data_IF_711316594559
#
_entry.id   IF_711316594559
#
_cell.length_a   1.000
_cell.length_b   1.000
_cell.length_c   1.000
_cell.angle_alpha   90.00
_cell.angle_beta   90.00
_cell.angle_gamma   90.00
#
_symmetry.space_group_name_H-M   'P 1'
#
loop_
_entity.id
_entity.type
_entity.pdbx_description
1 polymer ?
#
# COMPACT_ATOMS: atom_id res chain seq x y z
N UNK A 1 -11.50 -28.77 4.50
CA UNK A 1 -11.03 -27.54 4.17
C UNK A 1 -9.27 -27.37 4.44
N UNK A 2 -8.42 -27.56 3.59
CA UNK A 2 -7.16 -27.68 3.95
C UNK A 2 -6.73 -25.84 3.79
N UNK A 3 -6.02 -25.81 5.20
CA UNK A 3 -5.35 -24.79 5.42
C UNK A 3 -3.71 -24.75 5.31
N UNK A 4 -3.45 -23.84 4.48
CA UNK A 4 -2.01 -23.97 4.20
C UNK A 4 -1.43 -22.64 5.05
N UNK A 5 -0.13 -22.56 4.98
CA UNK A 5 0.66 -21.91 5.75
C UNK A 5 2.05 -21.08 4.67
N UNK A 6 1.73 -19.89 4.59
CA UNK A 6 1.73 -18.54 3.40
C UNK A 6 3.03 -17.94 4.66
N UNK A 7 4.20 -17.46 3.86
CA UNK A 7 4.91 -16.54 4.56
C UNK A 7 4.56 -15.16 4.16
N UNK A 8 4.23 -13.99 5.24
CA UNK A 8 4.05 -12.86 4.99
C UNK A 8 4.33 -11.86 4.30
N UNK A 9 6.06 -12.09 4.01
CA UNK A 9 6.66 -11.51 2.89
C UNK A 9 6.34 -12.04 1.50
N UNK A 10 6.05 -13.64 1.20
CA UNK A 10 5.39 -14.09 -0.19
C UNK A 10 4.04 -13.66 -0.31
N UNK A 11 3.32 -13.10 0.46
CA UNK A 11 1.91 -12.64 0.23
C UNK A 11 2.31 -10.99 -0.17
N UNK A 12 2.88 -9.99 0.36
CA UNK A 12 3.23 -8.89 0.43
C UNK A 12 4.05 -8.85 -0.92
N UNK A 13 5.06 -9.47 -1.57
CA UNK A 13 5.47 -10.04 -2.54
C UNK A 13 4.72 -9.76 -3.94
N UNK A 14 3.91 -10.94 -3.85
CA UNK A 14 2.42 -11.16 -4.81
C UNK A 14 1.49 -10.28 -5.07
N UNK A 15 1.06 -9.30 -3.74
CA UNK A 15 0.34 -8.33 -3.66
C UNK A 15 0.74 -7.26 -4.87
N UNK A 16 2.67 -6.98 -4.23
CA UNK A 16 3.42 -6.04 -5.01
C UNK A 16 3.19 -6.24 -6.33
N UNK A 17 3.80 -7.11 -6.86
CA UNK A 17 3.52 -7.64 -8.04
C UNK A 17 2.75 -7.35 -8.96
N UNK A 18 1.61 -7.94 -8.43
CA UNK A 18 0.15 -7.80 -8.86
C UNK A 18 -0.12 -6.45 -9.16
N UNK A 19 0.17 -5.57 -8.34
CA UNK A 19 0.03 -3.93 -7.73
C UNK A 19 0.91 -3.34 -9.64
N UNK A 20 2.26 -4.36 -9.52
CA UNK A 20 2.99 -3.38 -10.48
C UNK A 20 2.56 -3.57 -12.24
N UNK A 21 2.30 -4.72 -12.24
CA UNK A 21 1.83 -5.60 -13.35
C UNK A 21 0.27 -4.76 -13.60
N UNK A 22 -0.53 -4.26 -12.89
CA UNK A 22 -1.85 -3.38 -13.11
C UNK A 22 -1.66 -2.29 -13.58
N UNK A 23 -0.17 -1.61 -13.21
CA UNK A 23 -0.23 -0.19 -13.00
C UNK A 23 0.72 0.20 -14.83
N UNK A 24 1.46 -1.07 -14.69
CA UNK A 24 1.89 -0.74 -16.51
C UNK A 24 1.27 -1.23 -17.57
N UNK A 25 0.03 -1.78 -17.05
CA UNK A 25 -0.87 -2.38 -18.21
C UNK A 25 -2.18 -1.18 -18.22
N UNK A 26 -1.57 0.03 -17.31
CA UNK A 26 -2.55 1.47 -17.23
C UNK A 26 -3.86 0.99 -17.06
N UNK A 27 -4.44 -0.35 -16.03
CA UNK A 27 -5.40 -0.66 -15.40
C UNK A 27 -5.81 -0.01 -14.10
N UNK A 28 -6.70 -0.36 -13.74
CA UNK A 28 -7.59 -0.23 -12.62
C UNK A 28 -6.50 0.59 -11.24
N UNK A 29 -6.34 1.66 -10.98
CA UNK A 29 -5.40 2.16 -10.28
C UNK A 29 -6.05 2.20 -9.10
N UNK A 30 -7.25 1.96 -8.49
CA UNK A 30 -7.77 2.02 -6.81
C UNK A 30 -7.30 0.94 -6.62
N UNK A 31 -7.28 -0.29 -7.63
CA UNK A 31 -6.69 -1.76 -7.00
C UNK A 31 -5.16 -1.72 -7.01
N UNK A 32 -4.57 -0.98 -7.79
CA UNK A 32 -3.28 -0.67 -8.02
C UNK A 32 -2.99 -0.13 -6.37
N UNK A 33 -3.56 1.17 -5.93
CA UNK A 33 -3.75 1.83 -4.08
C UNK A 33 -3.84 0.29 -3.45
N UNK A 34 -4.88 0.00 -3.75
CA UNK A 34 -5.07 -1.41 -2.66
C UNK A 34 -4.35 -2.37 -2.61
N UNK A 35 -4.03 -2.99 -3.29
CA UNK A 35 -2.88 -3.74 -3.28
C UNK A 35 -1.58 -3.62 -3.09
N UNK A 36 -0.63 -1.94 -3.48
CA UNK A 36 0.58 -1.42 -2.86
C UNK A 36 0.30 -1.43 -1.54
N UNK A 37 -0.96 -0.57 -0.93
CA UNK A 37 -1.40 -0.42 0.40
C UNK A 37 -1.19 -1.84 1.49
N UNK A 38 -1.76 -2.58 0.79
CA UNK A 38 -1.68 -3.75 1.49
C UNK A 38 -0.17 -4.85 1.73
N UNK A 39 0.27 -4.51 0.82
CA UNK A 39 2.01 -4.96 0.29
C UNK A 39 2.61 -4.10 1.72
N UNK A 40 2.60 -2.91 1.55
CA UNK A 40 3.39 -1.73 2.19
C UNK A 40 3.11 -2.31 3.75
N UNK A 41 1.63 -1.96 3.97
CA UNK A 41 1.30 -2.53 5.90
C UNK A 41 2.18 -4.12 5.90
N UNK A 42 2.42 -4.73 5.26
CA UNK A 42 3.10 -6.13 5.75
C UNK A 42 4.17 -6.08 5.60
N UNK A 43 4.71 -5.46 4.81
CA UNK A 43 6.23 -5.75 4.60
C UNK A 43 7.26 -4.46 5.77
N UNK A 44 6.25 -3.56 6.27
CA UNK A 44 6.22 -2.60 6.89
C UNK A 44 6.36 -3.03 8.48
N UNK A 45 5.64 -4.26 8.40
CA UNK A 45 5.29 -4.92 9.95
C UNK A 45 6.44 -5.92 10.26
N UNK A 46 7.14 -6.60 9.12
CA UNK A 46 8.18 -7.34 9.05
C UNK A 46 9.00 -6.87 9.23
N UNK A 47 9.16 -5.95 9.03
CA UNK A 47 10.71 -4.67 9.31
C UNK A 47 10.77 -4.41 10.83
N UNK A 48 9.49 -3.69 11.57
CA UNK A 48 9.54 -3.84 12.17
C UNK A 48 9.50 -5.08 13.29
N UNK A 49 9.02 -6.26 13.36
CA UNK A 49 9.76 -7.14 13.73
C UNK A 49 11.11 -7.67 13.59
N UNK A 50 12.02 -7.44 12.78
CA UNK A 50 13.07 -7.41 12.71
C UNK A 50 14.23 -6.43 13.15
N UNK A 51 13.70 -5.53 13.65
CA UNK A 51 14.15 -4.40 13.98
C UNK A 51 13.86 -4.39 15.54
N UNK A 52 13.62 -5.09 16.47
CA UNK A 52 12.69 -5.35 17.21
C UNK A 52 12.22 -4.14 18.18
N UNK A 53 11.53 -3.26 17.53
CA UNK A 53 10.61 -1.82 17.20
C UNK A 53 9.26 -2.39 17.81
N UNK A 54 9.07 -1.59 18.84
CA UNK A 54 7.66 -1.58 19.09
C UNK A 54 6.55 -0.99 18.19
N UNK A 55 5.62 -1.52 17.92
CA UNK A 55 4.37 -1.06 16.82
C UNK A 55 4.68 0.87 16.99
N UNK A 56 4.81 0.98 15.88
CA UNK A 56 4.60 2.34 15.53
C UNK A 56 3.21 2.21 14.45
N UNK A 57 2.31 3.71 14.50
CA UNK A 57 1.02 3.22 13.93
C UNK A 57 1.40 3.97 12.77
N UNK A 58 1.13 2.92 12.04
CA UNK A 58 1.22 3.00 10.57
C UNK A 58 0.69 3.99 9.59
N UNK A 59 0.93 4.75 9.27
CA UNK A 59 -0.21 5.42 8.04
C UNK A 59 -0.22 4.62 6.83
N UNK A 60 -0.53 3.90 7.07
CA UNK A 60 -1.32 3.34 5.94
C UNK A 60 -2.46 3.95 5.19
N UNK A 61 -2.48 4.10 3.53
CA UNK A 61 -2.66 4.84 2.84
C UNK A 61 -4.32 4.42 3.14
N UNK A 62 -4.57 2.75 3.23
CA UNK A 62 -6.11 2.52 3.66
C UNK A 62 -6.76 3.26 4.92
N UNK A 63 -6.11 4.36 5.49
CA UNK A 63 -6.54 4.96 6.98
C UNK A 63 -7.38 6.17 5.56
N UNK A 64 -7.18 6.70 4.60
CA UNK A 64 -7.84 7.57 3.67
C UNK A 64 -9.77 6.91 3.27
N UNK A 65 -9.52 5.56 3.39
CA UNK A 65 -10.67 4.57 3.19
C UNK A 65 -11.51 4.53 4.67
N UNK A 66 -10.83 4.80 5.56
CA UNK A 66 -11.38 4.52 6.64
C UNK A 66 -12.34 5.95 6.88
N UNK A 67 -13.83 5.57 7.67
CA UNK A 67 -14.46 6.98 7.42
C UNK A 67 -14.17 7.34 8.84
N UNK A 68 -13.94 8.25 8.49
CA UNK A 68 -13.50 9.48 10.04
C UNK A 68 -14.46 9.25 10.79
N UNK A 69 -14.19 8.74 11.89
CA UNK A 69 -14.18 8.61 13.40
C UNK A 69 -15.77 8.05 13.49
N UNK A 70 -16.03 7.09 13.64
CA UNK A 70 -17.38 6.67 14.69
C UNK A 70 -17.40 7.46 15.98
N UNK A 71 -17.82 8.56 16.28
CA UNK A 71 -17.80 9.30 17.12
C UNK A 71 -19.20 9.11 17.67
N UNK A 72 -19.02 8.19 18.72
CA UNK A 72 -19.81 8.15 20.03
C UNK A 72 -21.51 8.40 20.09
N UNK A 73 -22.54 7.20 20.08
CA UNK A 73 -24.01 7.35 20.21
C UNK A 73 -24.83 8.60 20.01
N UNK A 74 -25.48 8.61 19.21
CA UNK A 74 -26.79 9.45 19.20
C UNK A 74 -27.61 10.87 18.45
N UNK A 75 -26.41 11.57 17.39
CA UNK A 75 -26.92 12.46 16.88
C UNK A 75 -26.85 12.14 14.98
N UNK A 76 -27.64 12.05 14.61
CA UNK A 76 -27.71 11.93 12.94
C UNK A 76 -27.24 13.30 12.49
N UNK A 77 -25.57 13.51 12.66
CA UNK A 77 -24.99 14.78 11.44
C UNK A 77 -25.50 14.52 10.34
N UNK A 78 -26.00 15.37 9.08
CA UNK A 78 -25.74 15.23 7.98
C UNK A 78 -24.62 15.33 7.18
N UNK A 79 -24.48 14.12 6.38
CA UNK A 79 -23.31 13.79 5.68
C UNK A 79 -22.07 14.96 5.30
N UNK A 80 -21.03 15.01 5.68
CA UNK A 80 -20.24 16.01 5.07
C UNK A 80 -19.87 15.52 3.74
N UNK A 81 -19.27 16.40 2.86
CA UNK A 81 -19.16 15.62 1.51
C UNK A 81 -17.55 14.96 1.76
N UNK A 82 -16.78 15.07 2.69
CA UNK A 82 -15.75 14.53 3.40
C UNK A 82 -15.99 13.26 3.90
N UNK A 83 -17.27 13.06 4.29
CA UNK A 83 -17.74 11.61 5.11
C UNK A 83 -17.63 10.56 3.64
N UNK A 84 -18.31 10.78 2.31
CA UNK A 84 -18.38 10.40 1.32
C UNK A 84 -17.44 10.31 0.23
N UNK A 85 -16.93 11.03 0.02
CA UNK A 85 -16.08 11.63 -1.06
C UNK A 85 -14.19 11.46 -1.00
N UNK A 86 -13.59 11.08 -1.27
CA UNK A 86 -11.35 11.37 -1.09
C UNK A 86 -11.84 11.96 -2.22
N UNK A 87 -10.99 13.41 -2.63
CA UNK A 87 -9.94 13.68 -3.48
C UNK A 87 -8.69 13.45 -2.96
N UNK A 88 -8.24 12.91 -4.36
CA UNK A 88 -6.95 12.71 -5.06
C UNK A 88 -6.18 12.14 -6.12
N UNK A 89 -5.51 13.03 -6.49
CA UNK A 89 -4.63 12.12 -7.82
C UNK A 89 -4.41 10.48 -7.94
N UNK A 90 -5.32 9.84 -8.38
CA UNK A 90 -5.22 8.51 -8.35
C UNK A 90 -4.03 7.89 -8.59
N UNK A 91 -3.66 8.77 -9.91
CA UNK A 91 -2.07 8.65 -10.42
C UNK A 91 -0.75 8.88 -9.38
N UNK A 92 -0.98 9.96 -8.99
CA UNK A 92 0.32 10.05 -8.23
C UNK A 92 0.27 9.29 -6.34
N UNK A 93 -1.19 8.76 -6.36
CA UNK A 93 -1.54 7.66 -4.73
C UNK A 93 -0.29 6.81 -5.24
N UNK A 94 -0.69 5.95 -6.30
CA UNK A 94 -0.50 5.19 -7.10
C UNK A 94 1.14 4.60 -7.12
N UNK A 95 1.80 5.70 -7.32
CA UNK A 95 3.07 5.93 -7.47
C UNK A 95 3.85 6.48 -6.48
N UNK A 96 2.98 6.81 -5.45
CA UNK A 96 3.74 7.04 -4.02
C UNK A 96 3.59 5.84 -3.25
N UNK A 97 2.57 4.88 -3.40
CA UNK A 97 2.66 3.48 -2.43
C UNK A 97 3.02 2.36 -3.35
N UNK A 98 3.17 2.30 -4.54
CA UNK A 98 4.28 1.33 -5.26
C UNK A 98 5.64 1.41 -4.65
N UNK A 99 5.69 3.20 -4.74
CA UNK A 99 7.13 3.39 -4.25
C UNK A 99 7.74 3.01 -2.93
N UNK A 100 6.91 3.28 -2.10
CA UNK A 100 6.94 2.92 -0.35
C UNK A 100 7.05 1.58 -0.03
N UNK A 101 6.40 0.11 -1.10
CA UNK A 101 6.03 -0.67 -0.84
C UNK A 101 7.56 -1.45 -1.40
N UNK A 102 7.70 -0.76 -2.52
CA UNK A 102 9.27 -0.71 -2.81
C UNK A 102 10.36 -1.16 -1.97
N UNK A 103 10.44 0.00 -1.44
CA UNK A 103 11.69 0.15 -0.58
C UNK A 103 11.34 -0.56 0.97
N UNK A 104 10.28 -0.50 0.71
CA UNK A 104 9.92 -1.73 2.31
C UNK A 104 10.66 -3.12 2.00
N UNK A 105 10.07 -3.55 0.41
CA UNK A 105 10.53 -5.22 0.45
C UNK A 105 12.12 -5.42 -0.15
N UNK A 106 12.79 -4.01 -0.64
CA UNK A 106 14.07 -3.72 -0.86
C UNK A 106 14.70 -3.73 0.41
N UNK A 107 14.16 -3.15 1.90
CA UNK A 107 15.01 -3.18 2.79
C UNK A 107 15.14 -4.19 3.69
N UNK A 108 13.84 -4.89 3.36
CA UNK A 108 13.49 -6.49 3.75
C UNK A 108 14.35 -7.72 3.40
N UNK A 109 14.81 -7.20 2.00
CA UNK A 109 15.71 -9.03 1.50
C UNK A 109 16.63 -8.15 0.63
N UNK A 110 17.01 -6.72 0.44
CA UNK A 110 18.38 -6.47 -0.39
C UNK A 110 18.23 -7.09 -1.55
N UNK A 111 17.07 -7.42 -2.24
CA UNK A 111 16.73 -7.80 -3.84
C UNK A 111 15.34 -6.55 -4.56
N UNK A 112 15.50 -6.32 -5.48
CA UNK A 112 14.23 -6.20 -5.99
C UNK A 112 14.18 -7.56 -7.53
N UNK A 113 12.69 -7.20 -7.82
CA UNK A 113 12.54 -7.78 -8.96
C UNK A 113 12.58 -6.99 -10.65
N UNK A 114 12.39 -7.61 -11.57
CA UNK A 114 12.25 -6.64 -12.49
C UNK A 114 11.27 -5.93 -12.75
N UNK A 115 9.77 -6.00 -11.93
CA UNK A 115 8.87 -5.01 -12.01
C UNK A 115 9.09 -4.05 -11.26
N UNK A 116 9.95 -4.09 -10.50
CA UNK A 116 10.30 -3.12 -9.31
C UNK A 116 11.37 -2.36 -9.61
N UNK A 117 12.27 -2.96 -10.74
CA UNK A 117 13.52 -2.35 -11.34
C UNK A 117 13.25 -1.52 -12.23
N UNK A 118 11.96 -1.79 -13.05
CA UNK A 118 11.73 -1.23 -14.15
C UNK A 118 11.00 0.00 -13.81
N UNK A 119 9.66 -0.48 -12.35
CA UNK A 119 9.46 0.70 -12.32
C UNK A 119 10.32 1.86 -11.32
N UNK A 120 11.30 1.75 -10.47
CA UNK A 120 12.14 2.96 -10.37
C UNK A 120 12.82 3.37 -11.85
N UNK A 121 13.18 2.94 -12.50
CA UNK A 121 13.92 3.32 -13.97
C UNK A 121 12.64 4.00 -14.47
N UNK A 122 11.21 3.73 -14.71
CA UNK A 122 10.76 4.77 -15.63
C UNK A 122 9.83 5.42 -15.16
N UNK A 123 9.51 5.56 -14.11
CA UNK A 123 8.49 5.92 -12.98
C UNK A 123 9.13 7.14 -12.02
N UNK A 124 10.28 6.50 -11.29
CA UNK A 124 10.65 7.44 -10.33
C UNK A 124 12.23 8.72 -10.97
N UNK A 125 12.64 7.70 -12.07
CA UNK A 125 13.84 8.41 -12.36
C UNK A 125 13.45 10.03 -13.18
N UNK A 126 12.23 9.89 -13.47
CA UNK A 126 11.23 11.18 -14.69
C UNK A 126 11.16 12.18 -13.25
N UNK A 127 11.37 12.51 -11.48
CA UNK A 127 11.09 13.21 -11.35
C UNK A 127 12.08 13.89 -11.15
N UNK A 128 13.21 13.31 -10.95
CA UNK A 128 14.65 13.38 -10.70
C UNK A 128 15.07 15.41 -11.14
#
# INVERSE_FOLDING_TARGET
MNIEKHHKQEIALRQLETALLLYFAKKDLFSVITLAGAAEEILGQLLQVGAGEKETPFRSVLNLFRPARASVRGESRPAHETDLFVHMDVRNEAEFLLGRAIDDYHALTGELSGNMQKFNEEVRSRRG
#
